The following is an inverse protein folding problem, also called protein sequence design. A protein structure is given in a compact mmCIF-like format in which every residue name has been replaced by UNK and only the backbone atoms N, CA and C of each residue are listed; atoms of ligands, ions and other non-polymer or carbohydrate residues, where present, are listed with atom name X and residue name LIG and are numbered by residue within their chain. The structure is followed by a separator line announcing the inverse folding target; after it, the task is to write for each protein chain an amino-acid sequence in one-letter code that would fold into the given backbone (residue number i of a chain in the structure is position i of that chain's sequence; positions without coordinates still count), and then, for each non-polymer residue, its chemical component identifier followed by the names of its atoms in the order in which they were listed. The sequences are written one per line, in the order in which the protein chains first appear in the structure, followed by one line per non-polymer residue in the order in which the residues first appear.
data_IF_952977945409
#
_entry.id   IF_952977945409
#
_cell.length_a   1.000
_cell.length_b   1.000
_cell.length_c   1.000
_cell.angle_alpha   90.00
_cell.angle_beta   90.00
_cell.angle_gamma   90.00
#
_symmetry.space_group_name_H-M   'P 1'
#
loop_
_entity.id
_entity.type
_entity.pdbx_description
1 polymer ?
#
# COMPACT_ATOMS: atom_id res chain seq x y z
N UNK A 1 1.24 1.52 -9.27
CA UNK A 1 0.79 1.66 -7.70
C UNK A 1 -0.65 1.36 -7.76
N UNK A 2 -1.15 0.47 -6.47
CA UNK A 2 -2.69 0.45 -6.43
C UNK A 2 -3.16 1.36 -5.07
N UNK A 3 -3.50 2.50 -5.16
CA UNK A 3 -4.09 3.43 -4.26
C UNK A 3 -3.15 5.35 -4.57
N UNK A 4 -3.74 6.15 -4.66
CA UNK A 4 -3.35 7.54 -4.37
C UNK A 4 -2.19 7.78 -3.35
N UNK A 5 -1.00 7.72 -2.82
CA UNK A 5 -0.27 7.83 -2.26
C UNK A 5 0.72 9.82 -2.69
N UNK A 6 0.45 10.67 -1.91
CA UNK A 6 0.82 11.53 -2.42
C UNK A 6 2.56 11.85 -3.07
N UNK A 7 2.93 11.48 -2.03
CA UNK A 7 4.65 11.12 -2.27
C UNK A 7 5.12 10.37 -3.32
N UNK A 8 4.46 9.55 -4.11
CA UNK A 8 5.09 8.68 -4.81
C UNK A 8 5.05 9.10 -6.12
N UNK A 9 4.87 10.10 -6.45
CA UNK A 9 5.20 11.19 -7.69
C UNK A 9 6.40 11.05 -7.66
N UNK A 10 6.56 12.35 -6.79
CA UNK A 10 7.85 12.78 -6.64
C UNK A 10 9.02 11.92 -6.41
N UNK A 11 8.38 11.11 -5.78
CA UNK A 11 9.51 9.74 -5.11
C UNK A 11 9.99 9.21 -6.32
N UNK A 12 9.39 8.75 -6.95
CA UNK A 12 9.63 7.34 -8.42
C UNK A 12 10.11 8.32 -9.76
N UNK A 13 9.76 9.79 -9.64
CA UNK A 13 9.70 10.74 -11.29
C UNK A 13 10.96 10.18 -11.54
N UNK A 14 12.36 10.27 -11.29
CA UNK A 14 13.23 9.76 -11.78
C UNK A 14 13.89 8.08 -11.81
N UNK A 15 13.24 7.47 -10.96
CA UNK A 15 13.71 5.83 -11.02
C UNK A 15 12.62 5.16 -11.84
N UNK A 16 11.47 5.02 -12.28
CA UNK A 16 10.63 4.62 -13.01
C UNK A 16 9.47 4.79 -13.24
N UNK A 17 8.95 4.36 -14.48
CA UNK A 17 7.40 4.83 -15.26
C UNK A 17 6.60 4.32 -13.96
N UNK A 18 5.70 5.30 -13.37
CA UNK A 18 4.52 4.85 -12.25
C UNK A 18 3.39 5.26 -13.08
N UNK A 19 2.37 4.31 -12.71
CA UNK A 19 0.82 3.80 -12.94
C UNK A 19 0.20 3.91 -11.60
N UNK A 20 -0.53 4.73 -11.32
CA UNK A 20 -1.35 4.67 -9.96
C UNK A 20 -2.75 4.87 -10.40
N UNK A 21 -3.33 3.61 -9.89
CA UNK A 21 -4.45 3.20 -9.79
C UNK A 21 -5.34 3.23 -9.26
N UNK A 22 -6.49 3.74 -9.02
CA UNK A 22 -7.06 4.54 -7.81
C UNK A 22 -8.81 3.96 -8.25
N UNK A 23 -9.93 3.97 -7.44
CA UNK A 23 -11.48 4.07 -7.28
C UNK A 23 -12.10 5.41 -7.68
N UNK A 24 -11.42 6.25 -7.05
CA UNK A 24 -11.48 7.84 -7.46
C UNK A 24 -10.63 8.65 -8.33
N UNK A 25 -10.08 7.95 -9.30
CA UNK A 25 -9.18 8.85 -10.10
C UNK A 25 -9.02 10.17 -9.80
N UNK A 26 -7.86 10.98 -9.81
CA UNK A 26 -7.70 12.43 -10.07
C UNK A 26 -7.17 12.92 -11.30
N UNK A 27 -6.57 13.80 -11.47
CA UNK A 27 -5.99 13.98 -12.79
C UNK A 27 -4.35 13.19 -12.92
N UNK A 28 -4.19 12.61 -13.82
CA UNK A 28 -3.14 11.47 -14.29
C UNK A 28 -3.19 10.01 -13.86
N UNK A 29 -4.42 10.03 -12.57
CA UNK A 29 -4.50 8.62 -12.73
C UNK A 29 -4.91 7.73 -13.14
N UNK A 30 -5.12 6.39 -13.43
CA UNK A 30 -5.83 5.40 -14.10
C UNK A 30 -6.49 4.82 -13.09
N UNK A 31 -8.42 4.57 -13.31
CA UNK A 31 -8.97 3.32 -12.76
C UNK A 31 -9.13 2.29 -12.40
N UNK A 32 -9.28 2.03 -11.27
CA UNK A 32 -8.80 0.93 -10.68
C UNK A 32 -9.28 -0.61 -11.37
N UNK A 33 -9.95 -0.33 -12.72
CA UNK A 33 -10.03 -1.30 -13.93
C UNK A 33 -8.90 -1.69 -14.53
N UNK A 34 -7.87 -0.63 -14.32
CA UNK A 34 -7.31 -0.85 -15.65
C UNK A 34 -6.04 -1.76 -14.98
N UNK A 35 -6.29 -2.58 -13.67
CA UNK A 35 -4.88 -3.15 -13.36
C UNK A 35 -5.57 -4.23 -13.71
N UNK A 36 -5.90 -4.56 -14.80
CA UNK A 36 -6.18 -6.44 -15.68
C UNK A 36 -4.96 -5.97 -16.69
N UNK A 37 -4.79 -4.85 -17.27
CA UNK A 37 -3.83 -4.98 -18.38
C UNK A 37 -2.46 -4.23 -18.03
N UNK A 38 -2.74 -3.57 -16.47
CA UNK A 38 -1.17 -2.60 -16.20
C UNK A 38 0.30 -3.51 -15.55
N UNK A 39 -1.26 -4.16 -14.97
CA UNK A 39 0.04 -4.85 -13.52
C UNK A 39 0.58 -6.16 -14.12
N UNK A 40 0.04 -6.88 -14.67
CA UNK A 40 0.79 -8.26 -15.74
C UNK A 40 2.27 -8.04 -16.35
N UNK A 41 2.33 -6.46 -16.46
CA UNK A 41 3.55 -5.93 -17.23
C UNK A 41 4.57 -5.05 -16.03
N UNK A 42 4.22 -5.23 -15.03
CA UNK A 42 4.78 -4.10 -13.83
C UNK A 42 6.13 -4.88 -13.68
N UNK A 43 7.65 -4.23 -13.26
CA UNK A 43 8.56 -4.97 -12.58
C UNK A 43 8.32 -4.99 -11.14
N UNK A 44 7.15 -4.13 -10.66
CA UNK A 44 7.04 -3.26 -9.06
C UNK A 44 6.17 -3.27 -8.75
N UNK A 45 4.98 -3.91 -8.15
CA UNK A 45 3.70 -3.56 -7.54
C UNK A 45 3.04 -3.06 -6.58
N UNK A 46 2.98 -2.17 -5.52
CA UNK A 46 2.70 -1.64 -4.67
C UNK A 46 0.90 -1.77 -4.85
N UNK A 47 0.83 -2.21 -3.23
CA UNK A 47 -0.90 -2.42 -3.17
C UNK A 47 -1.10 -1.77 -1.51
N UNK A 48 -2.07 -1.02 -1.36
CA UNK A 48 -2.51 0.20 -0.69
C UNK A 48 -3.03 -1.27 0.68
N UNK A 49 -2.82 -1.19 1.53
CA UNK A 49 -3.65 -2.15 2.67
C UNK A 49 -4.96 -2.44 2.94
N UNK A 50 -5.59 -0.95 2.02
CA UNK A 50 -6.92 -0.85 1.99
C UNK A 50 -7.60 -2.10 1.38
N UNK A 51 -7.03 -2.19 -0.07
CA UNK A 51 -7.47 -3.82 -0.56
C UNK A 51 -7.83 -5.13 0.23
N UNK A 52 -7.67 -5.40 1.65
CA UNK A 52 -8.02 -6.06 2.15
C UNK A 52 -9.64 -5.64 2.67
N UNK A 53 -10.07 -4.36 3.09
CA UNK A 53 -11.34 -3.98 3.27
C UNK A 53 -12.29 -4.04 2.22
N UNK A 54 -11.65 -3.88 1.08
CA UNK A 54 -12.65 -3.49 -0.31
C UNK A 54 -12.40 -5.32 -1.27
N UNK A 55 -11.84 -6.23 -0.77
CA UNK A 55 -11.73 -7.45 -0.94
C UNK A 55 -11.13 -7.56 -2.57
N UNK A 56 -10.38 -6.58 -2.39
CA UNK A 56 -9.52 -6.64 -4.48
C UNK A 56 -8.04 -7.49 -4.18
N UNK A 57 -7.65 -7.79 -3.00
CA UNK A 57 -6.00 -8.33 -3.16
C UNK A 57 -6.21 -9.58 -3.31
N UNK A 58 -6.97 -10.24 -3.65
CA UNK A 58 -6.76 -11.89 -4.15
C UNK A 58 -6.31 -11.66 -5.77
N UNK A 59 -7.25 -10.74 -6.67
CA UNK A 59 -7.14 -10.13 -8.03
C UNK A 59 -5.91 -9.70 -8.25
N UNK A 60 -5.47 -8.72 -7.23
CA UNK A 60 -4.26 -7.97 -7.48
C UNK A 60 -3.06 -8.33 -7.60
N UNK A 61 -3.02 -9.40 -6.12
CA UNK A 61 -1.88 -10.47 -6.48
C UNK A 61 -1.87 -11.33 -7.59
N UNK A 62 -3.03 -12.03 -7.83
CA UNK A 62 -2.71 -12.73 -8.90
C UNK A 62 -2.04 -11.86 -10.06
N UNK A 63 -2.50 -10.74 -10.39
CA UNK A 63 -2.16 -10.32 -11.78
C UNK A 63 -0.94 -9.89 -11.53
N UNK A 64 -0.20 -9.40 -10.00
CA UNK A 64 1.02 -8.96 -9.88
C UNK A 64 2.06 -10.29 -9.39
N UNK A 65 1.66 -11.43 -9.77
CA UNK A 65 2.42 -12.87 -9.90
C UNK A 65 4.03 -13.15 -10.22
N UNK A 66 4.39 -11.63 -11.22
CA UNK A 66 5.50 -12.10 -12.15
C UNK A 66 5.77 -10.39 -11.45
N UNK A 67 5.92 -9.88 -10.50
CA UNK A 67 6.56 -8.67 -9.95
C UNK A 67 6.60 -8.33 -8.52
N UNK A 68 7.25 -7.90 -8.07
CA UNK A 68 8.13 -7.74 -6.86
C UNK A 68 6.54 -6.99 -6.34
N UNK A 69 6.42 -8.22 -5.19
CA UNK A 69 4.98 -6.71 -4.71
C UNK A 69 5.11 -6.63 -3.21
N UNK A 70 4.98 -5.24 -3.03
CA UNK A 70 4.93 -4.77 -1.69
C UNK A 70 3.69 -4.18 -1.27
N UNK A 71 3.21 -4.92 0.37
CA UNK A 71 1.79 -4.42 0.89
C UNK A 71 2.33 -2.24 1.09
N UNK A 72 1.64 -1.68 0.91
CA UNK A 72 2.06 -0.47 1.82
C UNK A 72 1.01 0.10 2.65
N UNK A 73 0.88 1.03 3.34
CA UNK A 73 0.09 1.70 4.38
C UNK A 73 -0.41 1.32 5.58
N UNK A 74 -1.20 1.84 6.17
CA UNK A 74 -1.66 1.84 7.46
C UNK A 74 -2.39 0.53 7.85
N UNK A 75 -3.07 0.56 6.91
CA UNK A 75 -4.03 -0.27 7.14
C UNK A 75 -3.73 -1.85 6.48
N UNK A 76 -2.47 -2.30 6.35
CA UNK A 76 -1.43 -3.26 5.53
C UNK A 76 -1.29 -4.38 7.20
N UNK A 77 -1.78 -5.42 7.34
CA UNK A 77 -1.88 -6.61 7.95
C UNK A 77 -0.02 -7.27 8.46
N UNK A 78 0.45 -6.65 9.40
CA UNK A 78 1.85 -6.94 10.00
C UNK A 78 2.00 -8.61 10.15
N UNK A 79 1.49 -9.02 9.09
CA UNK A 79 1.28 -10.99 9.43
C UNK A 79 2.12 -11.50 8.34
N UNK A 80 3.78 -12.22 8.75
CA UNK A 80 4.10 -12.87 7.59
C UNK A 80 3.61 -13.98 6.73
N UNK A 81 2.07 -14.38 6.99
CA UNK A 81 1.39 -15.08 6.52
C UNK A 81 1.00 -14.70 4.68
N UNK A 82 1.80 -13.33 4.73
CA UNK A 82 0.98 -12.85 3.33
C UNK A 82 2.34 -13.24 2.66
N UNK A 83 3.53 -13.31 3.10
CA UNK A 83 4.24 -14.27 1.82
C UNK A 83 3.88 -15.48 1.43
N UNK A 84 3.35 -16.20 1.92
CA UNK A 84 2.23 -17.28 1.28
C UNK A 84 1.74 -17.01 0.46
N UNK A 85 1.19 -15.97 -0.01
CA UNK A 85 0.23 -15.63 -1.10
C UNK A 85 0.63 -14.07 -1.94
N UNK A 86 1.91 -14.16 -2.02
CA UNK A 86 2.75 -13.81 -3.01
C UNK A 86 3.23 -12.43 -3.04
N UNK A 87 2.91 -12.09 -1.64
CA UNK A 87 4.21 -10.88 -1.07
C UNK A 87 5.13 -10.60 -0.96
N UNK A 88 6.28 -9.62 -1.33
CA UNK A 88 7.39 -9.64 -0.79
C UNK A 88 7.91 -8.99 0.24
N UNK A 89 7.05 -8.00 0.37
CA UNK A 89 8.06 -6.96 1.32
C UNK A 89 6.20 -6.42 2.08
N UNK A 90 6.14 -6.54 3.09
CA UNK A 90 5.03 -5.66 4.00
C UNK A 90 5.90 -4.31 4.28
N UNK A 91 4.67 -3.44 4.19
CA UNK A 91 5.18 -2.54 4.85
C UNK A 91 3.86 -1.91 6.18
N UNK A 92 3.72 -2.04 7.17
CA UNK A 92 2.70 -1.67 7.83
C UNK A 92 2.84 -0.64 8.97
N UNK A 93 1.51 -0.68 9.68
CA UNK A 93 1.65 0.40 11.36
C UNK A 93 1.89 -0.09 12.13
N UNK A 94 2.97 0.16 13.10
CA UNK A 94 2.55 -0.44 14.38
C UNK A 94 3.11 0.60 15.93
N UNK A 95 1.90 0.50 16.66
CA UNK A 95 2.05 1.63 17.97
C UNK A 95 2.16 1.05 19.44
N UNK A 96 2.70 1.05 19.94
CA UNK A 96 2.90 0.63 21.44
C UNK A 96 2.38 1.57 22.71
N UNK A 97 1.68 2.87 21.75
CA UNK A 97 1.09 3.97 22.83
C UNK A 97 -0.36 4.17 22.45
N UNK A 98 -1.16 3.07 22.67
CA UNK A 98 -2.54 2.67 22.37
C UNK A 98 -2.97 4.64 23.45
N UNK A 99 -3.11 4.76 23.90
CA UNK A 99 -3.86 6.06 24.14
C UNK A 99 -3.34 7.57 23.35
N UNK A 100 -2.20 7.46 23.26
CA UNK A 100 -1.83 8.45 21.88
C UNK A 100 -2.34 8.15 20.40
N UNK A 101 -2.24 6.68 20.26
CA UNK A 101 -3.22 6.19 19.10
C UNK A 101 -4.60 6.64 18.96
N UNK A 102 -5.25 6.22 20.03
CA UNK A 102 -6.85 7.01 20.08
C UNK A 102 -7.05 8.26 19.86
N UNK A 103 -6.42 9.33 20.79
CA UNK A 103 -6.05 10.69 19.85
C UNK A 103 -6.00 10.79 19.18
N UNK A 104 -4.59 10.32 18.17
CA UNK A 104 -4.69 10.32 17.01
C UNK A 104 -6.05 10.18 15.80
N UNK A 105 -6.28 9.00 16.38
CA UNK A 105 -7.62 8.76 15.59
C UNK A 105 -8.84 9.52 15.48
N UNK A 106 -8.78 9.64 16.81
CA UNK A 106 -9.96 11.20 17.12
C UNK A 106 -9.51 12.84 16.50
N UNK A 107 -8.69 13.02 15.69
CA UNK A 107 -8.01 14.04 15.39
C UNK A 107 -7.52 14.90 16.22
N UNK A 108 -6.75 14.78 17.42
CA UNK A 108 -6.47 15.35 18.00
C UNK A 108 -4.76 15.70 18.00
N UNK A 109 -3.98 14.66 17.23
CA UNK A 109 -2.70 15.08 16.91
C UNK A 109 -2.31 15.71 15.81
N UNK A 110 -1.73 16.82 15.59
CA UNK A 110 -1.53 17.87 14.29
C UNK A 110 -0.31 16.96 13.32
N UNK A 111 0.29 15.97 13.66
CA UNK A 111 1.20 14.93 12.88
C UNK A 111 0.11 13.81 12.61
N UNK A 112 -1.09 13.64 13.09
CA UNK A 112 -1.94 12.65 12.75
C UNK A 112 -1.38 10.99 13.37
N UNK A 113 -1.71 9.82 13.18
CA UNK A 113 -1.31 8.61 13.29
C UNK A 113 -0.05 8.15 13.56
N UNK A 114 1.04 8.94 12.49
CA UNK A 114 2.43 8.49 12.63
C UNK A 114 2.98 9.06 13.92
N UNK A 115 2.62 10.10 14.75
CA UNK A 115 2.76 10.61 15.98
C UNK A 115 2.86 9.64 17.10
N UNK A 116 2.08 8.31 17.12
CA UNK A 116 1.45 7.27 17.59
C UNK A 116 2.20 6.38 17.65
N UNK A 117 2.60 5.95 16.73
CA UNK A 117 3.54 5.08 16.49
C UNK A 117 4.90 5.62 15.24
N UNK A 118 5.15 3.95 14.48
CA UNK A 118 6.14 3.72 13.51
C UNK A 118 6.03 2.87 12.13
N UNK A 119 6.60 2.98 11.42
CA UNK A 119 6.36 1.94 10.42
C UNK A 119 7.19 1.02 10.53
N UNK A 120 6.79 -0.48 10.69
CA UNK A 120 7.67 -1.82 10.35
C UNK A 120 7.57 -1.97 8.93
N UNK A 121 8.57 -2.78 8.50
CA UNK A 121 9.03 -3.09 7.66
C UNK A 121 9.50 -4.60 7.70
N UNK A 122 8.77 -5.65 6.77
CA UNK A 122 9.72 -7.18 6.51
C UNK A 122 9.72 -7.41 5.15
N UNK A 123 10.77 -7.48 4.81
CA UNK A 123 10.66 -8.63 3.36
C UNK A 123 10.59 -10.21 3.96
N UNK A 124 9.90 -10.62 2.44
CA UNK A 124 9.91 -12.65 2.64
C UNK A 124 11.78 -12.66 2.94
N UNK A 125 11.52 -13.71 3.73
CA UNK A 125 12.69 -14.70 3.88
C UNK A 125 13.64 -15.12 2.49
#
# INVERSE_FOLDING_TARGET
MIGHFPFAASALADAAELFILERNPVEGDYPDSAAEYLLPGCDYVFITGSSFVNKTIPRLLELSRDAVTVMIGPSTPASPILFDFGVDIITAFASDQPGMLDESLQGKLLGGMYEAGMRVEKARP
#
